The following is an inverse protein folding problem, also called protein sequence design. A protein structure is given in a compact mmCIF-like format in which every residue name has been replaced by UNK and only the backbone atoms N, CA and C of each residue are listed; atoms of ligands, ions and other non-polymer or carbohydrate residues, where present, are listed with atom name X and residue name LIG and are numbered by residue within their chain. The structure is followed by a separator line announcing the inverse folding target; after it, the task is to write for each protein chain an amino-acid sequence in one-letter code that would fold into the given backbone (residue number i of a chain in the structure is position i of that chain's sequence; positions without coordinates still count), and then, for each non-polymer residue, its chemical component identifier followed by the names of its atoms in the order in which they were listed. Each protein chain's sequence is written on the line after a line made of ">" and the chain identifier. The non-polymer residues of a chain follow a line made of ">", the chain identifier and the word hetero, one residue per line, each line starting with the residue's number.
data_IF_338371458288
#
_entry.id   IF_338371458288
#
_cell.length_a   1.000
_cell.length_b   1.000
_cell.length_c   1.000
_cell.angle_alpha   90.00
_cell.angle_beta   90.00
_cell.angle_gamma   90.00
#
_symmetry.space_group_name_H-M   'P 1'
#
loop_
_entity.id
_entity.type
_entity.pdbx_description
1 polymer ?
#
# COMPACT_ATOMS: atom_id res chain seq x y z
N UNK A 1 31.62 -1.86 -0.76
CA UNK A 1 32.12 -3.07 -1.25
C UNK A 1 30.73 -3.03 -2.06
N UNK A 2 30.90 -4.34 -3.33
CA UNK A 2 29.83 -4.89 -4.29
C UNK A 2 29.20 -5.74 -3.55
N UNK A 3 27.96 -6.59 -3.97
CA UNK A 3 27.47 -7.31 -3.85
C UNK A 3 28.17 -8.83 -3.44
N UNK A 4 28.95 -9.25 -3.90
CA UNK A 4 29.83 -10.10 -3.77
C UNK A 4 31.12 -10.02 -2.83
N UNK A 5 31.65 -8.72 -2.52
CA UNK A 5 32.12 -8.37 -1.89
C UNK A 5 31.83 -8.52 -0.27
N UNK A 6 30.05 -8.32 0.10
CA UNK A 6 29.37 -8.47 1.38
C UNK A 6 29.27 -10.12 1.66
N UNK A 7 28.68 -10.53 0.83
CA UNK A 7 28.12 -12.13 0.83
C UNK A 7 29.27 -12.88 1.36
N UNK A 8 30.76 -12.58 -0.03
CA UNK A 8 31.82 -13.19 0.62
C UNK A 8 32.46 -12.52 2.73
N UNK A 9 32.41 -11.81 2.64
CA UNK A 9 32.47 -11.16 4.04
C UNK A 9 31.56 -12.14 5.17
N UNK A 10 30.41 -12.10 4.63
CA UNK A 10 29.55 -12.85 5.95
C UNK A 10 29.68 -14.69 5.83
N UNK A 11 30.70 -15.14 4.73
CA UNK A 11 30.88 -16.43 5.17
C UNK A 11 32.20 -16.26 5.52
N UNK A 12 32.97 -14.99 5.87
CA UNK A 12 34.21 -15.27 6.16
C UNK A 12 35.28 -16.17 4.80
N UNK A 13 35.02 -15.51 3.85
CA UNK A 13 35.46 -16.16 2.69
C UNK A 13 36.77 -15.59 2.24
N UNK A 14 38.21 -16.13 1.82
CA UNK A 14 39.04 -14.91 1.36
C UNK A 14 38.64 -14.89 -0.42
N UNK A 15 39.09 -13.52 -0.74
CA UNK A 15 38.36 -13.13 -1.59
C UNK A 15 38.33 -14.34 -3.28
N UNK A 16 37.81 -14.63 -3.46
CA UNK A 16 37.64 -15.86 -4.45
C UNK A 16 37.63 -14.96 -6.11
N UNK A 17 38.65 -15.15 -6.86
CA UNK A 17 38.89 -14.88 -8.05
C UNK A 17 37.58 -14.82 -8.80
N UNK A 18 37.22 -14.16 -9.62
CA UNK A 18 35.86 -14.46 -10.81
C UNK A 18 34.44 -14.61 -9.65
N UNK A 19 34.53 -14.27 -8.13
CA UNK A 19 32.99 -14.47 -7.74
C UNK A 19 32.14 -13.17 -7.70
N UNK A 20 31.29 -13.57 -8.98
CA UNK A 20 30.36 -12.01 -9.17
C UNK A 20 29.25 -12.79 -9.17
N UNK A 21 28.18 -12.37 -8.04
CA UNK A 21 26.89 -12.66 -8.02
C UNK A 21 25.79 -11.54 -8.47
N UNK A 22 24.91 -11.86 -9.95
CA UNK A 22 24.26 -11.44 -10.72
C UNK A 22 22.87 -10.64 -9.90
N UNK A 23 22.56 -11.41 -9.43
CA UNK A 23 21.21 -11.28 -8.85
C UNK A 23 21.27 -12.30 -7.44
N UNK A 24 20.01 -12.19 -6.46
CA UNK A 24 19.58 -12.92 -5.23
C UNK A 24 18.08 -13.10 -5.90
N UNK A 25 17.68 -14.65 -5.51
CA UNK A 25 16.20 -15.34 -5.89
C UNK A 25 16.52 -16.17 -4.80
N UNK A 26 14.72 -16.24 -4.28
CA UNK A 26 14.59 -17.22 -3.21
C UNK A 26 13.22 -18.05 -4.14
N UNK A 27 13.46 -18.34 -5.94
CA UNK A 27 12.87 -18.46 -6.58
C UNK A 27 13.93 -19.25 -7.72
N UNK A 28 13.93 -20.93 -7.53
CA UNK A 28 14.56 -21.25 -8.30
C UNK A 28 14.62 -21.57 -9.70
N UNK A 29 13.06 -21.57 -9.74
CA UNK A 29 12.76 -21.56 -11.69
C UNK A 29 13.32 -20.32 -12.16
N UNK A 30 13.49 -19.33 -11.62
CA UNK A 30 13.89 -18.06 -12.34
C UNK A 30 15.95 -17.23 -12.28
N UNK A 31 16.17 -18.37 -12.10
CA UNK A 31 17.90 -18.53 -11.40
C UNK A 31 18.80 -18.50 -12.91
N UNK A 32 19.42 -17.94 -13.24
CA UNK A 32 20.50 -17.81 -13.76
C UNK A 32 21.94 -18.15 -13.30
N UNK A 33 23.02 -17.95 -14.21
CA UNK A 33 24.31 -18.50 -13.82
C UNK A 33 25.65 -17.64 -12.94
N UNK A 34 25.37 -17.10 -11.52
CA UNK A 34 25.79 -16.28 -10.79
C UNK A 34 24.92 -15.80 -10.38
N UNK A 35 23.76 -16.19 -10.28
CA UNK A 35 22.53 -15.86 -9.25
C UNK A 35 22.76 -16.70 -7.84
N UNK A 36 22.65 -15.97 -6.70
CA UNK A 36 22.38 -16.51 -5.31
C UNK A 36 20.95 -17.01 -5.17
N UNK A 37 20.27 -18.18 -4.92
CA UNK A 37 19.24 -18.80 -4.39
C UNK A 37 19.74 -19.05 -2.86
N UNK A 38 18.28 -18.39 -2.36
CA UNK A 38 18.62 -18.27 -0.94
C UNK A 38 17.18 -19.27 -0.43
N UNK A 39 17.46 -20.91 0.04
CA UNK A 39 16.54 -21.59 0.40
C UNK A 39 15.50 -21.51 1.53
N UNK A 40 14.70 -20.92 1.28
CA UNK A 40 13.32 -20.41 2.35
C UNK A 40 12.59 -21.18 2.33
N UNK A 41 11.66 -21.36 3.43
CA UNK A 41 10.26 -22.31 3.26
C UNK A 41 9.73 -23.63 2.14
N UNK A 42 11.36 -24.53 2.61
CA UNK A 42 11.50 -25.70 1.85
C UNK A 42 12.23 -25.50 0.32
N UNK A 43 12.45 -24.43 0.10
CA UNK A 43 13.44 -24.09 -1.11
C UNK A 43 14.87 -24.87 -0.54
N UNK A 44 14.94 -25.38 0.66
CA UNK A 44 16.08 -26.90 0.89
C UNK A 44 16.10 -27.92 -0.52
N UNK A 45 14.58 -28.31 -0.55
CA UNK A 45 14.46 -29.40 -1.90
C UNK A 45 14.68 -28.81 -3.53
N UNK A 46 15.22 -27.76 -3.73
CA UNK A 46 15.75 -27.07 -4.69
C UNK A 46 17.30 -26.45 -4.70
N UNK A 47 18.06 -26.91 -3.94
CA UNK A 47 19.41 -26.45 -3.92
C UNK A 47 20.74 -27.02 -5.00
N UNK A 48 19.79 -28.27 -5.27
CA UNK A 48 20.43 -29.05 -6.59
C UNK A 48 20.30 -28.92 -7.56
N UNK A 49 19.46 -28.51 -8.10
CA UNK A 49 18.42 -27.86 -9.25
C UNK A 49 19.30 -26.27 -9.37
N UNK A 50 19.39 -25.31 -8.01
CA UNK A 50 20.06 -23.88 -8.38
C UNK A 50 21.55 -24.44 -8.65
N UNK A 51 22.16 -25.27 -8.28
CA UNK A 51 23.38 -25.57 -8.42
C UNK A 51 24.21 -26.08 -9.60
N UNK A 52 22.95 -26.95 -10.46
CA UNK A 52 23.12 -27.14 -11.68
C UNK A 52 23.32 -26.11 -12.71
N UNK A 53 21.68 -25.13 -12.10
CA UNK A 53 21.78 -23.58 -13.27
C UNK A 53 23.40 -22.75 -13.06
N UNK A 54 24.35 -23.29 -12.43
CA UNK A 54 24.97 -22.16 -12.43
C UNK A 54 25.15 -21.64 -11.36
N UNK A 55 24.09 -21.24 -10.28
CA UNK A 55 23.58 -20.34 -9.13
C UNK A 55 24.78 -20.69 -7.93
N UNK A 56 25.17 -19.59 -6.80
CA UNK A 56 25.38 -20.35 -5.49
C UNK A 56 24.34 -20.37 -5.29
N UNK A 57 24.25 -21.67 -4.01
CA UNK A 57 23.05 -21.71 -2.93
C UNK A 57 23.18 -21.58 -1.85
N UNK A 58 22.51 -20.82 -0.74
CA UNK A 58 22.36 -20.33 0.79
C UNK A 58 21.21 -21.15 1.23
N UNK A 59 21.51 -22.74 2.18
CA UNK A 59 20.55 -23.51 2.92
C UNK A 59 20.56 -23.78 4.12
N UNK A 60 19.92 -24.40 4.76
CA UNK A 60 19.44 -24.31 6.06
C UNK A 60 19.50 -25.80 6.61
N UNK A 61 19.50 -26.35 5.64
CA UNK A 61 18.82 -28.11 6.55
C UNK A 61 20.06 -28.77 6.31
N UNK A 62 20.32 -29.61 6.67
CA UNK A 62 21.43 -30.73 6.94
C UNK A 62 21.29 -32.05 6.44
N UNK A 63 20.34 -32.18 5.56
CA UNK A 63 19.65 -33.13 5.09
C UNK A 63 19.69 -33.01 3.71
N UNK A 64 20.02 -31.84 2.99
CA UNK A 64 20.86 -31.37 1.31
C UNK A 64 21.72 -32.01 1.36
N UNK A 65 22.13 -32.87 0.42
CA UNK A 65 23.80 -33.89 -0.12
C UNK A 65 23.57 -32.68 -1.09
N UNK A 66 24.78 -32.15 -0.99
CA UNK A 66 26.10 -31.21 -2.18
C UNK A 66 26.82 -32.35 -2.41
N UNK A 67 26.82 -32.58 -4.17
CA UNK A 67 28.03 -33.52 -5.02
C UNK A 67 29.39 -32.19 -4.89
N UNK A 68 30.38 -33.34 -4.68
CA UNK A 68 31.79 -32.27 -4.15
C UNK A 68 31.64 -31.86 -5.32
N UNK A 69 31.65 -31.53 -6.84
CA UNK A 69 31.89 -30.36 -8.03
C UNK A 69 30.77 -29.23 -7.56
N UNK A 70 29.92 -29.10 -6.95
CA UNK A 70 29.44 -27.81 -6.49
C UNK A 70 29.67 -27.46 -4.63
N UNK A 71 30.77 -28.05 -4.00
CA UNK A 71 31.13 -27.74 -2.96
C UNK A 71 31.44 -26.06 -2.57
N UNK A 72 32.32 -25.41 -3.77
CA UNK A 72 32.52 -24.22 -3.58
C UNK A 72 31.25 -23.37 -3.86
N UNK A 73 30.09 -23.59 -4.33
CA UNK A 73 28.93 -22.82 -4.63
C UNK A 73 27.73 -22.92 -3.44
N UNK A 74 27.75 -24.06 -2.74
CA UNK A 74 27.13 -24.20 -1.66
C UNK A 74 27.32 -23.74 -0.08
N UNK A 75 26.44 -23.03 0.42
CA UNK A 75 26.51 -22.84 1.94
C UNK A 75 25.82 -23.19 2.84
N UNK A 76 26.08 -23.31 3.89
CA UNK A 76 25.20 -24.02 4.75
C UNK A 76 25.19 -22.74 5.60
N UNK A 77 24.01 -22.55 6.67
CA UNK A 77 23.48 -21.36 7.74
C UNK A 77 22.99 -21.87 8.30
N UNK A 78 22.61 -21.62 9.47
CA UNK A 78 21.56 -22.48 10.97
C UNK A 78 20.10 -21.69 10.22
N UNK A 79 19.96 -20.59 9.64
CA UNK A 79 18.55 -20.03 8.99
C UNK A 79 18.83 -19.22 7.74
N UNK A 80 18.13 -19.89 7.26
CA UNK A 80 18.37 -19.06 5.65
C UNK A 80 17.48 -17.53 5.67
N UNK A 81 16.40 -17.60 6.68
CA UNK A 81 15.99 -16.00 6.81
C UNK A 81 16.64 -15.07 7.12
N UNK A 82 17.21 -15.72 8.36
CA UNK A 82 18.17 -14.38 9.03
C UNK A 82 19.40 -14.23 8.08
N UNK A 83 19.92 -15.44 7.58
CA UNK A 83 21.14 -14.58 6.45
C UNK A 83 20.48 -14.07 5.72
N UNK A 84 19.66 -13.94 5.05
CA UNK A 84 18.95 -13.38 4.39
C UNK A 84 18.29 -11.63 4.58
N UNK A 85 18.17 -11.34 5.75
CA UNK A 85 18.29 -10.54 6.45
C UNK A 85 19.49 -9.49 6.62
N UNK A 86 20.30 -10.49 7.14
CA UNK A 86 21.78 -10.11 7.44
C UNK A 86 22.53 -9.71 6.25
N UNK A 87 22.33 -10.26 5.18
CA UNK A 87 22.84 -10.07 3.65
C UNK A 87 22.57 -8.75 3.35
N UNK A 88 20.85 -8.68 3.33
CA UNK A 88 20.16 -7.15 2.92
C UNK A 88 20.97 -5.97 3.55
N UNK A 89 20.70 -6.29 5.00
CA UNK A 89 21.21 -5.01 6.24
C UNK A 89 22.78 -4.97 5.60
N UNK A 90 23.63 -6.21 5.83
CA UNK A 90 25.00 -5.44 5.12
C UNK A 90 25.12 -4.91 4.12
N UNK A 91 23.94 -5.45 2.60
CA UNK A 91 23.93 -4.37 1.69
C UNK A 91 24.13 -2.96 1.58
N UNK A 92 22.55 -2.86 2.56
CA UNK A 92 22.25 -1.17 2.91
C UNK A 92 23.42 -0.49 3.18
N UNK A 93 24.33 -0.50 4.18
CA UNK A 93 25.55 -0.25 4.48
C UNK A 93 26.22 0.37 3.64
N UNK A 94 26.79 -0.69 2.36
CA UNK A 94 27.15 -0.13 1.34
C UNK A 94 26.35 0.65 -0.05
N UNK A 95 24.99 1.13 0.42
CA UNK A 95 24.76 2.14 -0.90
C UNK A 95 24.10 3.08 -0.17
N UNK A 96 24.94 3.75 -1.48
CA UNK A 96 25.10 5.45 -1.10
C UNK A 96 23.60 5.65 -1.59
N UNK A 97 22.69 5.34 -1.42
CA UNK A 97 21.18 5.68 -2.02
C UNK A 97 20.29 6.10 -1.17
N UNK A 98 19.19 7.14 -1.42
CA UNK A 98 18.11 7.47 -0.07
C UNK A 98 17.06 6.01 -0.28
N UNK A 99 17.05 5.58 0.87
CA UNK A 99 15.77 4.41 1.21
C UNK A 99 14.67 5.13 2.08
N UNK A 100 13.37 5.03 1.48
CA UNK A 100 11.88 5.54 1.56
C UNK A 100 11.44 4.11 2.51
N UNK A 101 11.08 4.16 3.71
CA UNK A 101 10.07 3.44 4.33
C UNK A 101 8.56 3.62 3.92
N UNK A 102 7.75 2.82 3.49
CA UNK A 102 6.09 3.55 3.76
C UNK A 102 5.75 2.27 4.90
N UNK A 103 5.28 2.65 6.02
CA UNK A 103 4.18 1.76 6.51
C UNK A 103 2.60 2.57 6.86
N UNK A 104 1.77 1.96 7.77
CA UNK A 104 0.52 2.84 7.52
C UNK A 104 -0.63 1.35 7.49
N UNK A 105 -1.89 1.78 7.84
CA UNK A 105 -3.45 0.63 7.75
C UNK A 105 -3.65 0.58 6.63
N UNK A 106 -3.93 1.81 6.04
CA UNK A 106 -4.15 1.97 4.51
C UNK A 106 -3.04 2.90 3.74
N UNK A 107 -3.21 2.64 2.25
CA UNK A 107 -2.73 3.46 1.34
C UNK A 107 -0.98 3.32 1.26
N UNK A 108 -0.44 2.44 1.68
CA UNK A 108 1.05 2.21 1.98
C UNK A 108 1.51 2.11 -0.12
N UNK A 109 0.74 1.12 -0.42
CA UNK A 109 0.82 0.98 -1.98
C UNK A 109 0.66 2.11 -2.62
N UNK A 110 -0.42 2.65 -2.93
CA UNK A 110 -0.71 4.21 -3.60
C UNK A 110 -0.17 4.78 -3.03
N UNK A 111 0.77 5.42 -2.08
CA UNK A 111 1.96 6.39 -2.10
C UNK A 111 3.17 5.90 -1.98
N UNK A 112 3.48 4.52 -2.15
CA UNK A 112 4.35 4.10 -2.86
C UNK A 112 5.03 4.02 -4.25
N UNK A 113 3.83 4.11 -5.13
CA UNK A 113 3.18 3.83 -6.48
C UNK A 113 3.35 5.75 -7.01
N UNK A 114 3.01 6.61 -5.81
CA UNK A 114 2.94 8.06 -6.43
C UNK A 114 4.00 9.01 -5.85
N UNK A 115 5.12 8.21 -4.53
CA UNK A 115 6.38 8.42 -4.70
C UNK A 115 7.22 8.24 -6.04
N UNK A 116 7.71 6.89 -6.24
CA UNK A 116 7.99 6.22 -7.49
C UNK A 116 7.69 7.12 -8.65
N UNK A 117 6.59 7.12 -8.71
CA UNK A 117 6.04 7.64 -10.46
C UNK A 117 6.49 9.20 -10.17
N UNK A 118 6.52 9.85 -9.39
CA UNK A 118 6.99 11.23 -8.85
C UNK A 118 8.70 11.33 -9.37
N UNK A 119 9.61 10.49 -8.28
CA UNK A 119 10.75 10.49 -8.37
C UNK A 119 11.57 10.02 -9.40
N UNK A 120 10.76 8.86 -10.31
CA UNK A 120 11.47 8.32 -12.00
C UNK A 120 11.27 9.52 -12.82
N UNK A 121 10.71 10.88 -12.62
CA UNK A 121 10.60 11.79 -13.52
C UNK A 121 12.08 12.28 -13.78
N UNK A 122 13.04 11.86 -12.73
CA UNK A 122 14.33 12.74 -12.48
C UNK A 122 15.36 11.84 -12.05
N UNK A 123 15.02 10.93 -11.40
CA UNK A 123 15.97 9.89 -10.83
C UNK A 123 15.68 8.34 -11.30
N UNK A 124 16.66 7.30 -10.72
CA UNK A 124 16.52 6.33 -10.92
C UNK A 124 16.87 5.51 -10.15
N UNK A 125 15.68 4.79 -9.75
CA UNK A 125 15.35 3.80 -8.39
C UNK A 125 14.58 2.43 -8.57
N UNK A 126 14.12 2.15 -7.71
CA UNK A 126 13.46 0.74 -7.64
C UNK A 126 12.44 0.82 -6.59
N UNK A 127 11.62 -0.01 -6.16
CA UNK A 127 10.60 -0.17 -5.02
C UNK A 127 9.86 -1.39 -5.22
N UNK A 128 9.01 -1.45 -3.69
CA UNK A 128 8.62 -2.87 -3.10
C UNK A 128 7.77 -3.13 -4.50
N UNK A 129 7.81 -4.26 -5.22
CA UNK A 129 7.06 -5.18 -6.32
C UNK A 129 5.84 -6.30 -5.42
N UNK A 130 4.81 -6.47 -5.77
CA UNK A 130 3.96 -7.01 -5.44
C UNK A 130 3.44 -6.90 -4.04
N UNK A 131 3.92 -8.06 -2.95
CA UNK A 131 3.66 -8.07 -1.39
C UNK A 131 4.61 -7.91 -0.58
N UNK A 132 5.85 -7.51 -1.72
CA UNK A 132 7.41 -8.33 -1.26
C UNK A 132 7.87 -7.08 0.19
N UNK A 133 6.47 -7.03 1.15
CA UNK A 133 6.44 -5.80 2.34
C UNK A 133 6.75 -6.04 3.30
N UNK A 134 6.97 -7.68 3.70
CA UNK A 134 7.54 -8.55 5.26
C UNK A 134 8.77 -8.56 5.55
N UNK A 135 8.94 -9.33 6.30
CA UNK A 135 10.43 -9.78 6.71
C UNK A 135 11.31 -11.31 5.77
N UNK A 136 10.65 -11.35 4.67
CA UNK A 136 11.51 -11.70 4.08
C UNK A 136 11.68 -10.82 2.59
N UNK A 137 10.13 -10.55 2.09
CA UNK A 137 9.98 -9.54 1.17
C UNK A 137 10.99 -8.46 1.08
N UNK A 138 11.05 -7.50 1.82
CA UNK A 138 11.86 -6.32 2.14
C UNK A 138 13.64 -6.69 2.05
N UNK A 139 13.83 -7.91 2.73
CA UNK A 139 15.16 -7.59 2.34
C UNK A 139 15.62 -7.87 0.96
N UNK A 140 14.62 -8.79 0.31
CA UNK A 140 15.09 -9.20 -0.86
C UNK A 140 14.36 -8.11 -2.26
N UNK A 141 13.92 -7.07 -1.74
CA UNK A 141 13.80 -5.56 -2.75
C UNK A 141 14.87 -5.35 -2.00
N UNK A 142 15.49 -4.87 -1.25
CA UNK A 142 16.97 -4.50 -0.52
C UNK A 142 17.86 -4.66 -1.62
N UNK A 143 17.62 -5.83 -1.61
CA UNK A 143 18.62 -6.63 -2.34
C UNK A 143 19.00 -6.52 -3.61
N UNK A 144 17.98 -6.33 -4.64
CA UNK A 144 17.66 -5.71 -6.00
C UNK A 144 18.36 -4.28 -6.40
N UNK A 145 18.88 -3.61 -5.14
CA UNK A 145 19.03 -2.03 -5.40
C UNK A 145 20.70 -2.10 -5.42
N UNK A 146 21.19 -1.62 -6.76
CA UNK A 146 22.07 -0.91 -7.23
C UNK A 146 22.79 -0.27 -6.87
N UNK A 147 24.64 0.10 -7.64
CA UNK A 147 24.84 1.37 -6.69
C UNK A 147 24.54 2.45 -7.88
N UNK A 148 24.01 2.66 -8.86
CA UNK A 148 23.59 3.05 -9.84
C UNK A 148 21.86 4.03 -9.72
N UNK A 149 21.51 3.15 -8.71
CA UNK A 149 20.34 3.85 -8.57
C UNK A 149 20.36 4.62 -7.31
N UNK A 150 19.38 5.66 -7.18
CA UNK A 150 19.47 6.74 -6.34
C UNK A 150 18.84 6.88 -5.46
N UNK A 151 17.49 5.88 -5.15
CA UNK A 151 16.26 5.63 -4.56
C UNK A 151 16.19 4.46 -4.40
N UNK A 152 15.61 3.78 -3.41
CA UNK A 152 14.42 2.64 -3.14
C UNK A 152 13.41 3.12 -2.10
N UNK A 153 12.56 2.66 -2.39
CA UNK A 153 11.07 2.42 -1.94
C UNK A 153 10.60 1.62 -1.25
N UNK A 154 10.75 1.25 0.45
CA UNK A 154 10.26 -0.32 0.88
C UNK A 154 8.75 -0.07 1.58
N UNK A 155 8.32 -0.51 1.03
CA UNK A 155 6.85 -1.23 1.58
C UNK A 155 6.93 -1.88 3.04
N UNK A 156 6.35 -1.48 4.18
CA UNK A 156 6.93 -2.03 5.35
C UNK A 156 5.55 -2.94 5.77
N UNK A 157 4.83 -3.54 5.66
CA UNK A 157 3.46 -4.33 6.26
C UNK A 157 3.91 -5.37 7.57
N UNK A 158 2.86 -5.05 8.45
CA UNK A 158 3.21 -6.03 9.77
C UNK A 158 2.13 -6.48 10.14
N UNK A 159 1.68 -7.69 10.99
CA UNK A 159 0.81 -7.90 11.65
C UNK A 159 0.82 -8.49 12.95
N UNK A 160 1.72 -8.07 13.69
CA UNK A 160 2.25 -7.48 15.11
C UNK A 160 3.66 -7.08 15.78
N UNK A 161 3.32 -6.39 16.70
CA UNK A 161 4.62 -6.48 17.30
C UNK A 161 5.82 -6.47 17.09
N UNK A 162 7.15 -6.00 16.93
CA UNK A 162 8.48 -6.03 16.14
C UNK A 162 8.89 -6.80 14.78
N UNK A 163 7.55 -6.61 14.38
CA UNK A 163 7.65 -6.80 12.73
C UNK A 163 8.09 -5.52 12.02
N UNK A 164 7.60 -4.09 12.42
CA UNK A 164 8.16 -2.92 12.05
C UNK A 164 9.20 -2.87 12.45
N UNK A 165 9.67 -2.86 13.83
CA UNK A 165 11.13 -2.60 14.54
C UNK A 165 12.23 -3.57 13.60
N UNK A 166 12.39 -4.91 13.17
CA UNK A 166 12.98 -5.56 12.26
C UNK A 166 12.80 -4.98 11.04
N UNK A 167 12.15 -4.65 10.22
CA UNK A 167 12.24 -3.88 9.01
C UNK A 167 12.76 -2.65 9.16
N UNK A 168 12.68 -2.12 10.10
CA UNK A 168 13.13 -0.64 10.37
C UNK A 168 15.32 -1.08 10.69
N UNK A 169 15.23 -1.73 11.15
CA UNK A 169 16.76 -2.14 11.42
C UNK A 169 17.43 -2.99 10.07
N UNK A 170 16.76 -3.58 9.35
CA UNK A 170 17.30 -4.06 7.54
C UNK A 170 17.28 -2.59 6.94
N UNK A 171 16.13 -1.93 6.94
CA UNK A 171 16.04 -0.65 5.79
C UNK A 171 16.74 0.21 6.17
N UNK A 172 16.99 0.76 7.68
CA UNK A 172 17.44 2.16 8.09
C UNK A 172 17.18 3.05 7.44
N UNK A 173 15.95 4.11 7.13
CA UNK A 173 15.44 4.45 5.69
C UNK A 173 15.93 5.81 5.93
N UNK A 174 16.17 6.79 5.48
CA UNK A 174 16.16 8.48 5.85
C UNK A 174 15.43 8.77 5.92
N UNK A 175 14.30 8.41 4.46
CA UNK A 175 12.72 8.94 4.43
C UNK A 175 11.91 7.91 4.97
N UNK A 176 10.82 8.40 6.06
CA UNK A 176 9.92 7.40 6.24
C UNK A 176 8.31 7.69 6.34
N UNK A 177 7.73 7.35 5.93
CA UNK A 177 5.60 7.78 5.52
C UNK A 177 5.09 7.01 7.00
N UNK A 178 4.31 7.13 7.25
CA UNK A 178 3.48 6.62 8.00
C UNK A 178 2.23 6.75 7.41
N UNK A 179 1.04 6.69 6.79
CA UNK A 179 0.21 7.22 6.19
C UNK A 179 -0.93 7.36 6.65
N UNK A 180 -1.75 6.53 7.80
CA UNK A 180 -2.69 6.77 9.08
C UNK A 180 -2.81 5.21 9.86
N UNK A 181 -3.65 5.89 10.99
CA UNK A 181 -3.81 4.57 11.55
C UNK A 181 -4.72 3.86 11.63
N UNK A 182 -5.38 3.29 11.18
CA UNK A 182 -7.30 2.30 11.24
C UNK A 182 -6.86 1.35 11.85
N UNK A 183 -8.21 0.40 11.10
CA UNK A 183 -8.71 -0.85 11.92
C UNK A 183 -8.15 -1.87 10.75
N UNK A 184 -6.97 -2.36 11.04
CA UNK A 184 -6.09 -3.38 10.36
C UNK A 184 -5.41 -3.96 11.12
N UNK A 185 -5.33 -5.65 11.12
CA UNK A 185 -4.52 -6.44 11.82
C UNK A 185 -5.22 -6.51 13.16
N UNK A 186 -6.79 -5.76 13.64
CA UNK A 186 -7.04 -5.77 14.66
C UNK A 186 -7.15 -7.37 15.44
N UNK A 187 -7.00 -8.56 14.69
CA UNK A 187 -6.92 -9.87 15.05
C UNK A 187 -5.88 -10.12 16.11
N UNK A 188 -4.57 -9.38 15.99
CA UNK A 188 -3.44 -10.06 16.66
C UNK A 188 -3.26 -8.75 17.60
N UNK A 189 -3.67 -7.26 17.33
CA UNK A 189 -3.14 -6.50 17.90
C UNK A 189 -4.62 -5.56 18.66
N UNK A 190 -5.57 -6.22 18.32
CA UNK A 190 -7.22 -5.85 19.56
C UNK A 190 -7.33 -4.28 19.36
N UNK A 191 -6.03 -3.47 18.84
CA UNK A 191 -6.86 -1.85 19.56
C UNK A 191 -6.11 -1.26 17.83
N UNK A 192 -6.73 0.27 17.70
CA UNK A 192 -5.84 0.90 17.37
C UNK A 192 -4.54 1.54 17.84
N UNK A 193 -4.60 1.97 19.12
CA UNK A 193 -3.47 2.46 20.11
C UNK A 193 -2.65 1.63 20.11
N UNK A 194 -2.37 0.12 19.89
CA UNK A 194 -1.26 -0.80 19.36
C UNK A 194 -1.02 -0.84 18.35
N UNK A 195 -2.38 -0.75 17.05
CA UNK A 195 -1.41 -0.25 15.90
C UNK A 195 -0.98 0.64 15.48
N UNK A 196 -0.74 1.99 16.60
CA UNK A 196 -0.07 3.32 16.34
C UNK A 196 1.18 2.70 16.66
N UNK A 197 1.42 2.39 17.80
CA UNK A 197 2.49 1.58 18.70
C UNK A 197 3.37 1.02 17.45
N UNK A 198 2.95 -0.38 17.15
CA UNK A 198 3.60 -1.32 16.32
C UNK A 198 3.99 -0.25 14.97
N UNK A 199 3.35 0.47 14.27
CA UNK A 199 3.89 1.31 13.00
C UNK A 199 4.49 2.55 13.51
N UNK A 200 4.64 2.73 14.95
CA UNK A 200 5.47 3.57 15.47
C UNK A 200 7.35 2.96 15.65
N UNK A 201 7.11 1.51 15.37
CA UNK A 201 8.71 1.19 16.07
C UNK A 201 9.53 1.37 15.12
N UNK A 202 9.13 1.87 13.75
CA UNK A 202 10.31 2.83 12.93
C UNK A 202 10.91 3.89 13.20
N UNK A 203 10.41 4.80 13.77
CA UNK A 203 11.04 6.10 14.54
C UNK A 203 12.38 6.18 14.60
N UNK A 204 12.71 5.08 15.48
CA UNK A 204 14.38 4.54 16.03
C UNK A 204 15.33 4.97 14.91
N UNK A 205 14.94 4.52 13.61
CA UNK A 205 15.68 3.84 12.35
C UNK A 205 15.47 4.85 11.37
N UNK A 206 14.34 6.09 11.91
CA UNK A 206 14.59 7.20 10.75
C UNK A 206 15.85 7.87 10.72
N UNK A 207 16.63 7.87 9.50
CA UNK A 207 17.78 9.10 9.60
C UNK A 207 17.63 10.63 9.31
N UNK A 208 16.83 10.60 8.80
CA UNK A 208 16.39 12.42 8.56
C UNK A 208 15.16 13.05 8.41
N UNK A 209 14.07 12.32 8.16
CA UNK A 209 12.61 12.72 7.89
C UNK A 209 11.66 11.78 7.53
N UNK A 210 10.39 12.34 8.79
CA UNK A 210 9.38 11.75 9.04
C UNK A 210 8.01 12.12 8.13
N UNK A 211 7.38 11.94 6.96
CA UNK A 211 6.40 12.30 6.57
C UNK A 211 4.71 11.51 7.23
N UNK A 212 4.00 12.33 7.59
CA UNK A 212 2.69 11.51 8.46
C UNK A 212 1.90 12.33 7.68
N UNK A 213 0.53 11.69 8.14
CA UNK A 213 -1.31 12.46 7.92
C UNK A 213 -1.23 13.50 9.14
N UNK A 214 -1.12 14.74 9.05
CA UNK A 214 -1.60 15.44 10.34
C UNK A 214 -2.47 15.36 10.76
N UNK A 215 -3.89 15.07 10.09
CA UNK A 215 -5.25 14.99 10.48
C UNK A 215 -5.62 13.86 11.22
N UNK A 216 -4.22 12.36 11.32
CA UNK A 216 -4.68 11.36 12.20
C UNK A 216 -4.60 11.38 13.46
N UNK A 217 -5.84 11.25 14.03
CA UNK A 217 -5.85 11.64 15.41
C UNK A 217 -4.81 10.71 16.43
N UNK A 218 -3.88 10.08 15.90
CA UNK A 218 -2.87 9.78 16.10
C UNK A 218 -1.58 9.81 16.37
N UNK A 219 -1.28 10.35 14.71
CA UNK A 219 0.03 10.49 14.35
C UNK A 219 0.41 12.47 14.37
N UNK A 220 -1.47 12.87 14.58
CA UNK A 220 -0.96 14.05 14.79
C UNK A 220 0.09 14.93 15.96
N UNK A 221 0.51 14.28 17.07
CA UNK A 221 0.68 14.93 18.51
C UNK A 221 2.17 13.94 18.05
N UNK A 222 2.57 13.13 16.99
CA UNK A 222 4.11 12.43 17.16
C UNK A 222 5.04 13.22 17.02
N UNK A 223 6.07 13.48 17.82
CA UNK A 223 7.44 14.06 17.66
C UNK A 223 8.83 13.13 17.93
N UNK A 224 9.45 13.66 16.77
CA UNK A 224 10.50 12.67 16.71
C UNK A 224 11.61 13.41 17.03
N UNK A 225 12.95 13.26 18.02
CA UNK A 225 14.10 13.72 17.93
C UNK A 225 15.44 13.93 16.83
N UNK A 226 15.94 14.68 16.36
CA UNK A 226 17.01 14.58 15.37
C UNK A 226 16.24 14.03 14.40
N UNK A 227 15.23 14.20 13.99
CA UNK A 227 14.63 14.19 12.58
C UNK A 227 13.66 15.22 12.26
N UNK A 228 13.37 15.42 11.44
CA UNK A 228 12.39 16.29 10.44
C UNK A 228 10.88 15.61 10.45
N UNK A 229 9.74 15.80 11.64
CA UNK A 229 8.41 15.91 11.04
C UNK A 229 7.62 16.92 10.13
N UNK A 230 7.18 16.25 8.89
CA UNK A 230 6.51 17.11 7.91
C UNK A 230 5.05 16.46 8.02
N UNK A 231 3.89 17.08 8.60
CA UNK A 231 2.65 16.51 8.40
C UNK A 231 2.01 17.22 7.30
N UNK A 232 1.59 16.44 6.72
CA UNK A 232 -0.12 16.45 5.69
C UNK A 232 -1.34 17.14 5.93
N UNK A 233 -1.87 18.45 5.98
CA UNK A 233 -2.49 18.90 6.73
C UNK A 233 -4.16 19.76 6.09
N UNK A 234 -5.49 19.12 6.09
CA UNK A 234 -6.34 19.92 5.36
C UNK A 234 -6.41 21.05 5.91
N UNK A 235 -6.65 21.98 5.04
CA UNK A 235 -7.25 23.40 5.70
C UNK A 235 -7.92 23.58 5.94
N UNK A 236 -9.53 22.92 5.81
CA UNK A 236 -10.42 22.55 6.41
C UNK A 236 -10.62 22.86 8.00
N UNK A 237 -9.69 21.90 8.41
CA UNK A 237 -9.43 21.56 9.56
C UNK A 237 -8.33 22.52 10.54
N UNK A 238 -7.36 23.19 9.58
CA UNK A 238 -5.60 23.52 9.78
C UNK A 238 -5.80 25.22 9.74
N UNK A 239 -5.11 25.94 10.67
CA UNK A 239 -4.78 27.13 10.11
C UNK A 239 -3.12 26.99 9.41
N UNK A 240 -2.89 27.81 8.24
CA UNK A 240 -1.58 27.35 8.01
C UNK A 240 -0.53 28.47 8.82
N UNK A 241 0.41 27.78 9.22
CA UNK A 241 1.69 28.00 9.95
C UNK A 241 2.94 28.24 8.87
N UNK A 242 3.18 29.49 8.79
CA UNK A 242 4.23 30.01 8.26
C UNK A 242 5.68 29.56 8.58
N UNK A 243 6.50 29.27 8.25
CA UNK A 243 8.31 28.40 8.47
C UNK A 243 7.75 27.09 8.99
N UNK A 244 7.34 26.32 9.17
CA UNK A 244 6.76 25.47 9.36
C UNK A 244 7.17 24.23 8.16
N UNK A 245 7.54 22.67 8.12
CA UNK A 245 8.16 21.80 7.02
C UNK A 245 6.53 21.70 6.53
N UNK A 246 5.10 21.59 7.22
CA UNK A 246 4.03 21.07 6.83
C UNK A 246 3.84 21.74 5.77
N UNK A 247 2.83 20.23 4.81
CA UNK A 247 1.99 20.94 3.97
C UNK A 247 0.63 20.93 4.02
N UNK A 248 0.04 21.86 3.14
CA UNK A 248 -1.31 22.49 3.61
C UNK A 248 -2.41 22.09 2.66
N UNK A 249 -3.11 21.44 2.56
CA UNK A 249 -3.66 21.28 1.54
C UNK A 249 -5.68 21.26 1.19
N UNK A 250 -6.45 21.32 0.60
CA UNK A 250 -7.61 21.92 0.52
C UNK A 250 -8.25 22.13 -1.02
N UNK A 251 -9.36 23.23 -1.05
CA UNK A 251 -10.23 22.80 -2.19
C UNK A 251 -10.41 22.02 -3.04
N UNK A 252 -10.41 21.22 -2.70
CA UNK A 252 -10.50 20.13 -3.49
C UNK A 252 -11.80 19.87 -4.22
N UNK A 253 -11.76 19.49 -5.47
CA UNK A 253 -12.95 19.38 -6.68
C UNK A 253 -12.44 18.37 -7.09
N UNK A 254 -13.45 17.05 -7.37
CA UNK A 254 -12.82 15.86 -8.02
C UNK A 254 -14.61 15.91 -9.12
N UNK A 255 -14.16 15.35 -10.17
CA UNK A 255 -15.17 14.76 -11.15
C UNK A 255 -14.66 13.11 -12.20
N UNK A 256 -15.53 12.86 -12.65
CA UNK A 256 -14.72 11.56 -13.68
C UNK A 256 -13.29 11.98 -14.51
N UNK A 257 -13.19 13.21 -14.63
CA UNK A 257 -12.17 13.62 -15.26
C UNK A 257 -10.39 13.30 -14.16
N UNK A 258 -11.01 13.61 -12.90
CA UNK A 258 -9.81 13.69 -11.86
C UNK A 258 -9.91 14.89 -10.93
N UNK A 259 -9.03 15.13 -10.11
CA UNK A 259 -9.03 15.69 -9.32
C UNK A 259 -8.31 16.82 -9.17
N UNK A 260 -8.60 18.05 -8.87
CA UNK A 260 -8.08 19.60 -8.59
C UNK A 260 -8.03 19.81 -7.35
N UNK A 261 -6.63 20.70 -6.86
CA UNK A 261 -6.42 20.87 -5.47
C UNK A 261 -5.78 21.43 -5.27
N UNK A 262 -5.74 22.29 -3.73
CA UNK A 262 -5.06 23.60 -3.93
C UNK A 262 -4.00 22.97 -2.74
N UNK A 263 -2.64 23.38 -2.90
CA UNK A 263 -1.55 23.11 -1.78
C UNK A 263 -0.26 24.23 -1.77
N UNK A 264 0.03 24.51 -0.03
CA UNK A 264 0.19 25.43 0.38
C UNK A 264 1.33 24.77 1.47
N UNK A 265 2.59 25.35 1.18
CA UNK A 265 3.66 24.88 1.59
C UNK A 265 4.57 25.80 2.31
N UNK A 266 5.62 25.91 3.12
CA UNK A 266 6.90 26.76 3.09
C UNK A 266 8.40 26.14 1.97
N UNK A 267 8.46 26.47 1.36
CA UNK A 267 9.65 26.48 0.40
C UNK A 267 11.04 26.79 1.18
N UNK A 268 11.87 25.65 1.30
CA UNK A 268 12.92 25.68 1.95
C UNK A 268 14.09 26.28 1.22
N UNK A 269 13.96 26.37 0.00
CA UNK A 269 15.27 26.97 -1.01
C UNK A 269 14.74 27.76 -1.53
N UNK A 270 13.88 28.65 -1.79
CA UNK A 270 13.34 29.89 -2.00
C UNK A 270 12.86 30.64 -0.99
N UNK A 271 12.46 30.36 0.79
CA UNK A 271 12.86 30.74 1.78
C UNK A 271 11.22 31.66 1.69
N UNK A 272 10.81 30.86 0.96
CA UNK A 272 8.78 31.68 0.87
C UNK A 272 8.04 31.07 0.64
N UNK A 273 6.18 31.16 1.37
CA UNK A 273 5.39 30.55 1.11
C UNK A 273 5.62 30.16 -0.41
N UNK A 274 4.65 28.90 -1.14
CA UNK A 274 4.43 28.12 -2.09
C UNK A 274 3.16 27.96 -1.99
N UNK A 275 2.37 28.35 -3.40
CA UNK A 275 1.40 28.12 -3.32
C UNK A 275 0.74 27.50 -4.73
N UNK A 276 0.16 26.45 -5.05
CA UNK A 276 -0.30 26.14 -6.71
C UNK A 276 -1.60 25.19 -6.05
N UNK A 277 -2.06 25.39 -7.41
CA UNK A 277 -3.53 24.26 -7.54
C UNK A 277 -2.53 23.05 -8.67
N UNK A 278 -2.81 21.75 -8.13
CA UNK A 278 -2.79 21.08 -8.85
C UNK A 278 -4.08 19.99 -9.76
N UNK A 279 -3.85 19.76 -10.77
CA UNK A 279 -4.49 18.72 -11.54
C UNK A 279 -3.99 17.60 -11.71
N UNK A 280 -4.91 16.29 -11.14
CA UNK A 280 -4.13 14.82 -11.03
C UNK A 280 -6.01 14.08 -11.59
N UNK A 281 -5.16 12.58 -12.27
CA UNK A 281 -6.12 11.80 -12.65
C UNK A 281 -6.76 10.78 -11.60
N UNK A 282 -5.77 11.30 -10.50
CA UNK A 282 -6.88 9.86 -9.49
C UNK A 282 -7.19 10.81 -8.31
N UNK A 283 -8.53 10.21 -7.89
CA UNK A 283 -10.15 10.37 -7.60
C UNK A 283 -10.08 10.36 -6.16
N UNK A 284 -10.81 11.24 -5.37
CA UNK A 284 -10.76 11.01 -3.92
C UNK A 284 -10.24 11.90 -2.86
N UNK A 285 -10.89 12.21 -2.09
CA UNK A 285 -9.71 13.07 -0.82
C UNK A 285 -8.54 12.33 -0.36
N UNK A 286 -8.96 10.82 0.49
CA UNK A 286 -7.80 10.06 0.52
C UNK A 286 -6.92 9.99 -0.40
N UNK A 287 -6.97 10.28 -1.40
CA UNK A 287 -5.66 10.07 -2.80
C UNK A 287 -5.13 10.90 -2.95
N UNK A 288 -5.74 12.75 -2.84
CA UNK A 288 -5.09 13.57 -2.32
C UNK A 288 -4.24 13.93 -1.15
N UNK A 289 -4.74 13.36 -0.04
CA UNK A 289 -3.79 13.26 1.38
C UNK A 289 -2.80 12.81 1.02
N UNK A 290 -3.04 11.55 0.24
CA UNK A 290 -1.53 10.27 -0.55
C UNK A 290 -0.48 11.00 -1.17
N UNK A 291 -1.09 11.89 -2.20
CA UNK A 291 -0.48 12.56 -2.84
C UNK A 291 0.72 13.96 -2.26
N UNK A 292 -0.41 14.28 -1.71
CA UNK A 292 0.64 15.51 -0.88
C UNK A 292 1.88 14.96 0.33
N UNK A 293 1.67 13.73 0.53
CA UNK A 293 2.46 13.20 1.18
C UNK A 293 3.47 12.63 -0.02
N UNK A 294 2.87 11.97 -0.67
CA UNK A 294 4.16 11.53 -2.03
C UNK A 294 5.13 13.31 -2.13
N UNK A 295 4.45 13.97 -3.00
CA UNK A 295 4.65 15.41 -2.92
C UNK A 295 5.74 16.00 -1.88
N UNK A 296 5.68 15.68 -0.91
CA UNK A 296 6.56 16.24 0.47
C UNK A 296 7.85 15.02 0.22
N UNK A 297 7.50 13.90 0.41
CA UNK A 297 9.14 13.01 -0.24
C UNK A 297 9.57 13.80 -1.87
N UNK A 298 9.07 13.66 -2.45
CA UNK A 298 9.52 14.52 -3.44
C UNK A 298 10.42 16.04 -3.49
N UNK A 299 9.64 16.75 -2.16
CA UNK A 299 10.77 17.87 -2.44
C UNK A 299 11.56 17.47 -1.19
N UNK A 300 11.87 16.82 -0.68
CA UNK A 300 12.88 16.73 0.40
C UNK A 300 14.46 15.80 -0.91
N UNK A 301 13.53 15.50 -2.09
CA UNK A 301 14.93 15.18 -3.18
C UNK A 301 15.02 16.22 -4.07
N UNK A 302 14.23 17.55 -3.51
CA UNK A 302 14.75 18.56 -4.28
C UNK A 302 14.14 18.61 -5.85
N UNK A 303 13.06 17.92 -6.10
CA UNK A 303 12.17 17.98 -7.39
C UNK A 303 11.45 19.40 -7.34
N UNK A 304 12.10 19.89 -8.58
CA UNK A 304 11.02 21.50 -9.13
C UNK A 304 10.08 21.43 -9.03
N UNK A 305 9.09 22.48 -8.32
CA UNK A 305 7.62 22.14 -8.40
C UNK A 305 6.84 22.23 -10.07
N UNK A 306 7.51 22.32 -11.25
CA UNK A 306 7.10 22.40 -12.35
C UNK A 306 7.27 20.86 -13.03
N UNK A 307 7.66 20.34 -12.37
CA UNK A 307 8.35 18.54 -12.86
C UNK A 307 7.56 17.91 -12.10
N UNK A 308 6.81 18.73 -10.45
CA UNK A 308 5.79 17.79 -9.80
C UNK A 308 4.37 17.62 -10.25
N UNK A 309 4.40 19.30 -10.78
CA UNK A 309 3.33 19.50 -11.39
C UNK A 309 2.54 19.07 -12.65
N UNK A 310 3.49 18.44 -13.52
CA UNK A 310 3.45 17.91 -14.38
C UNK A 310 3.24 16.39 -14.35
N UNK A 311 3.66 15.93 -13.65
CA UNK A 311 3.94 14.55 -13.17
C UNK A 311 2.98 14.07 -12.70
N UNK A 312 1.91 14.59 -11.64
CA UNK A 312 1.09 14.83 -10.86
C UNK A 312 -0.77 14.54 -11.85
N UNK A 313 -0.38 14.78 -13.38
CA UNK A 313 -1.69 15.34 -14.08
C UNK A 313 -1.46 13.48 -14.77
N UNK A 314 -0.68 12.25 -14.42
CA UNK A 314 -1.29 11.25 -15.35
C UNK A 314 -0.48 10.02 -14.17
N UNK A 315 -1.07 10.10 -13.11
CA UNK A 315 -0.36 9.16 -12.03
C UNK A 315 -0.61 7.63 -11.97
N UNK A 316 0.43 6.67 -12.72
CA UNK A 316 0.05 4.78 -12.46
C UNK A 316 -0.12 4.25 -11.18
N UNK A 317 -1.26 4.28 -10.90
CA UNK A 317 -1.16 2.78 -9.87
C UNK A 317 -1.36 1.35 -9.95
N UNK A 318 -0.96 0.76 -9.13
CA UNK A 318 -1.13 -0.66 -9.25
C UNK A 318 -2.61 -0.92 -9.17
N UNK A 319 -3.17 -1.91 -10.02
CA UNK A 319 -4.30 -2.02 -10.29
C UNK A 319 -5.14 -2.10 -9.19
N UNK A 320 -6.12 -2.52 -9.51
CA UNK A 320 -7.40 -2.69 -7.91
C UNK A 320 -7.39 -1.42 -6.90
N UNK A 321 -7.10 -0.44 -7.35
CA UNK A 321 -7.11 1.07 -6.45
C UNK A 321 -7.50 1.89 -7.32
N UNK A 322 -8.89 1.98 -6.78
CA UNK A 322 -9.98 2.68 -7.42
C UNK A 322 -9.72 2.74 -8.98
N UNK A 323 -9.18 2.16 -9.40
CA UNK A 323 -9.30 1.41 -10.91
C UNK A 323 -10.05 1.73 -12.27
N UNK A 324 -10.30 2.37 -12.63
CA UNK A 324 -11.34 2.71 -14.07
C UNK A 324 -11.38 1.87 -14.86
N UNK A 325 -12.13 1.40 -14.75
CA UNK A 325 -12.40 -0.32 -16.38
C UNK A 325 -13.89 0.40 -17.10
N UNK A 326 -13.47 0.54 -18.19
CA UNK A 326 -14.82 1.10 -19.44
C UNK A 326 -15.21 -0.30 -19.88
N UNK A 327 -16.20 -0.73 -20.18
CA UNK A 327 -16.37 -2.29 -21.16
C UNK A 327 -17.97 -1.90 -20.96
N UNK A 328 -18.21 -1.39 -22.60
CA UNK A 328 -19.50 -1.17 -23.33
C UNK A 328 -20.38 0.02 -22.21
N UNK A 329 -21.51 -0.66 -21.98
CA UNK A 329 -22.09 0.64 -21.28
C UNK A 329 -21.74 0.51 -19.35
N UNK A 330 -21.11 -0.09 -19.23
CA UNK A 330 -20.21 -0.49 -17.56
C UNK A 330 -19.06 0.23 -17.66
N UNK A 331 -19.09 1.12 -16.52
CA UNK A 331 -17.58 1.60 -15.90
C UNK A 331 -17.76 1.23 -14.62
N UNK A 332 -16.84 0.31 -14.32
CA UNK A 332 -16.02 -0.29 -13.56
C UNK A 332 -15.23 0.10 -12.68
N UNK A 333 -15.67 0.71 -11.63
CA UNK A 333 -14.46 1.13 -10.34
C UNK A 333 -13.75 -0.01 -9.39
N UNK A 334 -12.60 -0.61 -9.99
CA UNK A 334 -12.09 -1.93 -9.48
C UNK A 334 -11.23 -1.28 -8.07
N UNK A 335 -11.96 -1.30 -6.64
CA UNK A 335 -11.09 -1.13 -5.43
C UNK A 335 -10.87 -2.23 -4.34
N UNK A 336 -10.84 -3.62 -5.04
CA UNK A 336 -10.73 -4.81 -4.94
C UNK A 336 -9.45 -5.33 -4.35
N UNK A 337 -8.64 -4.44 -4.02
CA UNK A 337 -7.19 -5.31 -3.94
C UNK A 337 -6.91 -5.19 -2.22
N UNK A 338 -7.66 -4.64 -1.36
CA UNK A 338 -8.07 -4.99 -0.24
C UNK A 338 -9.21 -3.83 0.52
N UNK A 339 -9.56 -4.52 1.78
CA UNK A 339 -10.83 -3.98 2.31
C UNK A 339 -10.43 -4.00 3.88
N UNK A 340 -10.75 -2.26 4.48
CA UNK A 340 -11.05 -2.16 5.93
C UNK A 340 -11.98 -1.35 6.41
N UNK A 341 -12.56 -1.13 7.02
CA UNK A 341 -13.80 0.05 7.68
C UNK A 341 -13.79 1.52 6.93
N UNK A 342 -12.33 1.94 7.12
CA UNK A 342 -12.25 3.25 6.78
C UNK A 342 -11.74 2.95 5.36
N UNK A 343 -11.08 2.18 4.54
CA UNK A 343 -11.35 2.38 3.17
C UNK A 343 -12.74 1.41 2.71
N UNK A 344 -13.78 0.74 2.99
CA UNK A 344 -14.91 1.26 2.66
C UNK A 344 -15.59 2.41 2.09
N UNK A 345 -15.44 2.96 3.58
CA UNK A 345 -16.33 4.40 4.16
C UNK A 345 -15.53 5.61 2.46
N UNK A 346 -14.46 5.35 2.34
CA UNK A 346 -13.65 6.47 1.86
C UNK A 346 -14.05 6.12 0.59
N UNK A 347 -13.84 4.55 -0.32
CA UNK A 347 -14.38 4.76 -1.68
C UNK A 347 -15.88 5.06 -1.92
N UNK A 348 -17.03 4.48 -0.97
CA UNK A 348 -18.19 4.81 -0.96
C UNK A 348 -17.94 6.28 -1.19
N UNK A 349 -18.10 7.18 -0.57
CA UNK A 349 -17.60 8.48 -0.39
C UNK A 349 -17.30 9.19 -1.58
N UNK A 350 -16.29 8.61 -2.24
CA UNK A 350 -15.31 9.18 -3.36
C UNK A 350 -16.86 8.87 -4.49
N UNK A 351 -17.33 7.90 -4.72
CA UNK A 351 -17.69 6.90 -5.66
C UNK A 351 -19.33 7.41 -5.35
N UNK A 352 -19.97 8.32 -4.39
CA UNK A 352 -21.14 8.90 -4.42
C UNK A 352 -21.21 9.80 -5.11
N UNK A 353 -19.88 10.73 -5.54
CA UNK A 353 -19.71 12.09 -6.00
C UNK A 353 -19.71 12.54 -7.25
N UNK A 354 -19.12 10.89 -8.46
CA UNK A 354 -19.08 10.64 -9.66
C UNK A 354 -19.96 10.16 -10.41
N UNK A 355 -20.00 10.57 -11.60
CA UNK A 355 -20.66 9.65 -12.59
C UNK A 355 -22.31 9.47 -11.94
N UNK A 356 -22.50 10.81 -12.42
CA UNK A 356 -23.85 11.34 -11.92
C UNK A 356 -25.11 11.31 -12.67
N UNK A 357 -24.73 10.98 -14.12
CA UNK A 357 -25.45 10.62 -15.06
C UNK A 357 -25.54 9.49 -15.33
N UNK A 358 -24.96 8.24 -14.73
CA UNK A 358 -25.31 6.74 -14.43
C UNK A 358 -25.94 6.14 -13.66
N UNK A 359 -26.34 4.85 -13.55
CA UNK A 359 -26.74 4.02 -12.53
C UNK A 359 -26.08 3.13 -11.69
N UNK A 360 -25.93 3.39 -10.64
CA UNK A 360 -24.94 3.57 -9.51
C UNK A 360 -25.29 2.10 -8.88
N UNK A 361 -24.07 1.33 -8.63
CA UNK A 361 -24.32 -0.30 -8.59
C UNK A 361 -22.96 -0.16 -7.37
N UNK A 362 -23.52 -0.37 -6.25
CA UNK A 362 -22.10 -0.81 -5.41
C UNK A 362 -22.06 -2.05 -4.89
N UNK A 363 -20.73 -2.83 -4.94
CA UNK A 363 -20.69 -4.26 -4.26
C UNK A 363 -19.62 -4.70 -3.75
N UNK A 364 -19.85 -4.58 -2.31
CA UNK A 364 -19.28 -4.85 -1.47
C UNK A 364 -19.32 -6.41 -1.19
N UNK A 365 -17.89 -6.24 -0.91
CA UNK A 365 -17.27 -8.19 -0.23
C UNK A 365 -16.74 -8.27 1.02
N UNK A 366 -16.38 -9.26 1.71
CA UNK A 366 -15.76 -9.32 3.27
C UNK A 366 -14.89 -8.36 3.94
N UNK A 367 -14.42 -7.94 4.52
CA UNK A 367 -13.19 -7.17 4.94
C UNK A 367 -12.68 -8.69 5.95
N UNK A 368 -11.27 -8.90 5.63
CA UNK A 368 -10.83 -9.84 6.16
C UNK A 368 -10.01 -9.50 7.17
N UNK A 369 -9.60 -10.15 8.28
CA UNK A 369 -8.46 -9.83 9.69
C UNK A 369 -9.04 -8.84 10.66
N UNK A 370 -10.26 -8.31 10.70
CA UNK A 370 -10.86 -7.89 11.56
C UNK A 370 -10.59 -8.55 12.83
N UNK A 371 -10.50 -9.45 13.20
CA UNK A 371 -10.91 -10.60 14.43
C UNK A 371 -12.02 -10.16 14.93
N UNK A 372 -12.19 -10.73 16.43
CA UNK A 372 -13.65 -10.98 16.94
C UNK A 372 -14.76 -9.81 16.95
N UNK A 373 -14.40 -8.96 16.18
CA UNK A 373 -15.57 -7.79 16.59
C UNK A 373 -16.03 -7.69 14.45
N UNK A 374 -15.41 -9.02 13.55
CA UNK A 374 -15.57 -8.34 12.53
C UNK A 374 -17.19 -8.47 12.20
N UNK A 375 -17.74 -9.21 12.25
CA UNK A 375 -19.45 -8.69 12.30
C UNK A 375 -20.04 -7.63 12.75
N UNK A 376 -19.55 -7.10 13.40
CA UNK A 376 -20.04 -5.75 14.28
C UNK A 376 -19.35 -4.95 13.33
N UNK A 377 -18.59 -5.07 12.50
CA UNK A 377 -17.55 -3.85 11.95
C UNK A 377 -18.38 -4.04 10.61
N UNK A 378 -18.72 -4.90 10.09
CA UNK A 378 -19.60 -5.19 9.13
C UNK A 378 -20.83 -4.57 8.99
N UNK A 379 -21.29 -4.61 9.89
CA UNK A 379 -22.89 -4.44 10.48
C UNK A 379 -22.94 -3.09 10.17
N UNK A 380 -21.58 -1.93 10.87
CA UNK A 380 -21.09 -0.53 11.05
C UNK A 380 -21.18 -0.02 9.93
N UNK A 381 -21.18 -0.52 8.79
CA UNK A 381 -20.84 -0.21 7.04
C UNK A 381 -22.40 0.60 6.70
N UNK A 382 -23.36 0.05 7.75
CA UNK A 382 -24.85 0.31 7.70
C UNK A 382 -24.97 2.43 7.45
N UNK A 383 -24.06 2.55 8.77
CA UNK A 383 -24.26 4.85 8.81
C UNK A 383 -23.55 5.13 7.94
N UNK A 384 -22.27 4.27 6.91
CA UNK A 384 -21.43 4.98 6.04
C UNK A 384 -22.29 4.84 4.79
N UNK A 385 -23.49 3.69 4.44
CA UNK A 385 -24.05 3.07 3.17
C UNK A 385 -25.70 3.70 3.43
N UNK A 386 -26.03 4.20 4.17
CA UNK A 386 -27.28 5.05 4.80
C UNK A 386 -27.17 6.75 3.99
N UNK A 387 -25.90 6.68 4.18
CA UNK A 387 -25.89 8.54 3.71
C UNK A 387 -24.82 8.20 2.75
N UNK A 388 -24.68 7.44 1.70
CA UNK A 388 -24.25 7.68 0.46
C UNK A 388 -25.10 7.16 -0.81
N UNK A 389 -24.93 8.09 -1.46
CA UNK A 389 -25.81 7.77 -3.13
C UNK A 389 -25.37 6.81 -4.06
N UNK A 390 -26.26 5.94 -4.72
CA UNK A 390 -25.94 4.82 -5.09
C UNK A 390 -28.15 4.28 -4.90
N UNK A 391 -28.29 3.19 -6.46
CA UNK A 391 -28.87 3.02 -6.41
C UNK A 391 -29.18 1.36 -6.48
N UNK A 392 -28.24 0.63 -7.03
CA UNK A 392 -28.33 -0.81 -6.15
C UNK A 392 -27.02 -1.05 -5.27
N UNK A 393 -27.66 -2.13 -4.59
CA UNK A 393 -26.48 -2.41 -3.30
C UNK A 393 -26.10 -3.61 -3.37
N UNK A 394 -24.97 -4.71 -3.52
CA UNK A 394 -24.95 -6.13 -4.10
C UNK A 394 -23.61 -6.66 -2.97
N UNK A 395 -24.05 -7.47 -2.06
CA UNK A 395 -23.32 -7.80 -0.86
C UNK A 395 -22.66 -9.44 -0.77
N UNK A 396 -21.82 -9.64 -0.86
CA UNK A 396 -20.90 -11.11 -1.20
C UNK A 396 -19.97 -11.44 -0.04
N UNK A 397 -20.12 -12.42 0.94
CA UNK A 397 -19.59 -12.72 1.20
C UNK A 397 -19.89 -12.93 2.54
N UNK A 398 -20.12 -14.08 3.51
CA UNK A 398 -20.35 -15.04 4.84
C UNK A 398 -20.53 -13.51 6.09
N UNK A 399 -19.73 -12.48 5.92
CA UNK A 399 -19.79 -11.50 7.37
C UNK A 399 -20.53 -10.52 6.87
N UNK A 400 -20.76 -10.57 5.20
CA UNK A 400 -21.40 -9.37 4.49
C UNK A 400 -23.01 -9.41 5.05
N UNK A 401 -23.34 -10.71 5.69
CA UNK A 401 -24.44 -11.53 5.99
C UNK A 401 -24.96 -10.44 7.24
N UNK A 402 -23.91 -9.48 8.63
CA UNK A 402 -24.60 -8.93 8.86
C UNK A 402 -25.09 -8.10 9.06
N UNK A 403 -24.32 -7.12 7.64
CA UNK A 403 -25.10 -5.34 7.10
C UNK A 403 -25.91 -5.92 6.72
N UNK A 404 -26.65 -6.87 5.82
CA UNK A 404 -27.30 -7.38 5.18
C UNK A 404 -28.66 -7.47 6.03
N UNK A 405 -28.36 -8.02 7.55
CA UNK A 405 -29.24 -8.42 8.14
C UNK A 405 -29.51 -6.62 8.85
N UNK A 406 -28.74 -6.37 9.31
CA UNK A 406 -28.98 -4.97 9.65
C UNK A 406 -30.01 -3.67 9.00
N UNK A 407 -29.14 -4.02 7.75
CA UNK A 407 -29.97 -3.10 6.41
C UNK A 407 -31.67 -3.40 6.68
N UNK A 408 -31.87 -4.78 6.75
CA UNK A 408 -34.03 -5.64 6.66
C UNK A 408 -33.76 -4.42 7.66
N UNK A 409 -33.01 -4.81 9.01
CA UNK A 409 -34.04 -4.44 10.08
C UNK A 409 -34.50 -2.95 9.93
N UNK A 410 -33.80 -1.80 9.51
CA UNK A 410 -33.86 -0.89 9.68
C UNK A 410 -34.63 0.02 8.66
N UNK A 411 -34.78 -1.10 7.22
CA UNK A 411 -35.87 -0.32 6.60
C UNK A 411 -37.41 -1.07 7.04
N UNK A 412 -37.67 -2.09 7.76
CA UNK A 412 -39.07 -2.49 8.33
C UNK A 412 -39.43 -1.85 8.93
N UNK A 413 -38.26 -1.06 10.05
CA UNK A 413 -38.79 -0.37 11.05
C UNK A 413 -39.65 0.93 10.69
N UNK A 414 -39.24 1.49 9.46
CA UNK A 414 -39.61 2.64 9.23
C UNK A 414 -38.74 4.12 9.96
N UNK A 415 -37.95 3.50 10.52
CA UNK A 415 -37.17 4.35 11.53
C UNK A 415 -35.55 5.19 10.71
N UNK A 416 -35.74 5.28 9.21
CA UNK A 416 -35.23 5.74 8.15
C UNK A 416 -35.33 7.45 7.70
N UNK A 417 -36.19 7.26 8.36
CA UNK A 417 -36.84 9.38 8.35
C UNK A 417 -36.48 10.12 9.31
N UNK A 418 -35.47 10.20 10.00
CA UNK A 418 -35.18 11.09 10.92
C UNK A 418 -35.26 12.47 10.23
N UNK A 419 -35.58 12.98 9.22
CA UNK A 419 -36.40 14.37 8.77
C UNK A 419 -35.32 15.07 8.14
N UNK A 420 -33.97 14.85 7.97
CA UNK A 420 -32.52 16.17 7.26
C UNK A 420 -31.66 14.65 6.81
N UNK A 421 -31.61 13.69 6.14
CA UNK A 421 -30.67 12.88 5.42
C UNK A 421 -30.97 12.41 4.05
N UNK A 422 -30.70 13.05 2.93
CA UNK A 422 -30.71 11.95 1.84
C UNK A 422 -30.72 10.07 2.04
N UNK A 423 -31.37 9.94 2.38
CA UNK A 423 -30.94 8.14 2.10
C UNK A 423 -30.74 7.38 1.01
N UNK A 424 -29.97 6.60 0.85
CA UNK A 424 -29.58 5.88 -0.25
C UNK A 424 -31.02 5.18 -0.96
N UNK A 425 -30.77 5.87 -2.34
CA UNK A 425 -32.14 5.22 -2.94
C UNK A 425 -31.89 3.41 -3.12
N UNK A 426 -30.96 3.01 -2.99
CA UNK A 426 -31.02 1.36 -2.81
C UNK A 426 -31.99 1.22 -1.48
N UNK A 427 -31.52 1.64 -0.69
CA UNK A 427 -32.71 1.00 0.37
C UNK A 427 -33.61 1.67 0.67
N UNK A 428 -34.01 3.00 0.32
CA UNK A 428 -35.23 2.85 0.25
C UNK A 428 -36.25 2.47 -0.85
N UNK A 429 -35.98 1.96 -2.11
CA UNK A 429 -36.59 1.01 -3.16
C UNK A 429 -36.58 -0.45 -2.84
N UNK A 430 -35.57 -0.67 -1.89
CA UNK A 430 -35.14 -2.24 -1.62
C UNK A 430 -34.43 -3.32 -2.91
N UNK A 431 -33.41 -2.37 -3.42
CA UNK A 431 -32.58 -2.47 -4.55
C UNK A 431 -31.46 -3.19 -3.98
N UNK A 432 -31.37 -3.73 -3.14
CA UNK A 432 -30.62 -4.61 -2.16
C UNK A 432 -30.50 -6.21 -1.98
N UNK A 433 -29.20 -6.65 -2.07
CA UNK A 433 -29.40 -8.40 -1.95
C UNK A 433 -28.04 -8.89 -1.70
N UNK A 434 -28.10 -10.04 -0.84
CA UNK A 434 -27.10 -10.56 -0.74
C UNK A 434 -26.67 -12.14 -1.56
N UNK A 435 -25.38 -12.29 -2.15
CA UNK A 435 -24.91 -13.37 -2.98
C UNK A 435 -23.90 -14.06 -1.89
N UNK A 436 -24.32 -15.64 -2.14
CA UNK A 436 -23.12 -16.16 -1.94
C UNK A 436 -22.16 -16.97 -3.33
N UNK A 437 -22.13 -16.13 -4.63
CA UNK A 437 -21.81 -16.58 -5.88
C UNK A 437 -21.73 -15.26 -6.37
N UNK A 438 -20.38 -15.00 -7.48
CA UNK A 438 -19.85 -13.63 -7.83
C UNK A 438 -20.75 -14.00 -9.33
N UNK A 439 -21.30 -15.15 -9.62
CA UNK A 439 -21.53 -14.93 -11.17
C UNK A 439 -23.23 -14.26 -11.24
N UNK A 440 -23.73 -14.79 -10.30
CA UNK A 440 -25.12 -14.44 -9.68
C UNK A 440 -24.89 -12.89 -9.87
N UNK A 441 -23.72 -12.18 -9.12
CA UNK A 441 -24.03 -10.53 -9.24
C UNK A 441 -23.31 -10.01 -10.69
N UNK A 442 -23.01 -11.03 -11.31
CA UNK A 442 -22.87 -10.79 -12.34
C UNK A 442 -23.57 -10.70 -13.68
N UNK A 443 -24.33 -11.71 -13.30
CA UNK A 443 -25.52 -11.95 -14.04
C UNK A 443 -26.82 -10.49 -14.14
N UNK A 444 -26.66 -10.20 -12.28
CA UNK A 444 -27.63 -9.10 -12.24
C UNK A 444 -27.15 -7.66 -12.79
N UNK A 445 -25.95 -7.53 -13.24
CA UNK A 445 -25.41 -6.19 -13.50
C UNK A 445 -25.33 -6.44 -15.27
N UNK A 446 -25.54 -7.36 -15.49
CA UNK A 446 -25.55 -7.55 -17.06
C UNK A 446 -27.29 -7.19 -17.80
N UNK A 447 -27.87 -7.78 -16.74
CA UNK A 447 -29.74 -7.11 -16.80
C UNK A 447 -29.68 -5.62 -16.65
N UNK A 448 -29.23 -5.20 -16.36
CA UNK A 448 -29.19 -4.12 -16.21
C UNK A 448 -28.97 -2.94 -17.31
N UNK A 449 -30.15 -2.87 -18.20
CA UNK A 449 -29.43 -1.87 -19.98
C UNK A 449 -28.99 -0.46 -19.67
N UNK A 450 -29.43 0.03 -18.81
CA UNK A 450 -29.00 1.25 -18.49
C UNK A 450 -27.56 1.56 -18.91
N UNK A 451 -26.78 2.91 -19.07
CA UNK A 451 -25.65 3.36 -18.55
C UNK A 451 -25.08 3.37 -16.97
N UNK A 452 -24.24 2.32 -16.60
CA UNK A 452 -24.27 2.05 -15.04
C UNK A 452 -22.62 2.15 -14.84
N UNK A 453 -22.21 2.67 -13.48
CA UNK A 453 -20.87 2.65 -13.03
C UNK A 453 -20.97 2.11 -11.78
N UNK A 454 -20.20 0.89 -11.34
CA UNK A 454 -20.26 -0.22 -10.63
C UNK A 454 -19.05 -0.20 -9.87
N UNK A 455 -19.27 0.17 -8.72
CA UNK A 455 -17.74 0.19 -7.65
C UNK A 455 -17.78 -1.77 -7.24
N UNK A 456 -16.61 -2.43 -7.48
CA UNK A 456 -16.49 -3.33 -6.36
C UNK A 456 -15.12 -3.09 -5.47
N UNK A 457 -15.89 -3.58 -4.40
CA UNK A 457 -14.93 -3.10 -3.60
C UNK A 457 -15.06 -4.52 -2.19
N UNK A 458 -13.78 -4.99 -1.83
CA UNK A 458 -13.14 -6.12 -0.94
C UNK A 458 -12.03 -6.65 -0.71
N UNK A 459 -11.74 -7.65 0.45
CA UNK A 459 -10.22 -7.87 0.79
C UNK A 459 -9.88 -8.93 -0.30
N UNK A 460 -8.99 -8.62 -0.58
CA UNK A 460 -8.31 -9.55 -1.66
C UNK A 460 -8.38 -10.77 -1.78
N UNK A 461 -8.54 -11.71 -0.66
CA UNK A 461 -8.62 -13.23 -0.82
C UNK A 461 -10.59 -13.22 -1.67
N UNK A 462 -11.19 -12.46 -1.45
CA UNK A 462 -12.74 -12.31 -2.06
C UNK A 462 -12.72 -12.59 -3.77
N UNK A 463 -11.68 -12.17 -4.41
CA UNK A 463 -11.11 -11.72 -5.64
C UNK A 463 -12.53 -11.17 -6.38
N UNK A 464 -12.88 -10.19 -5.91
CA UNK A 464 -14.02 -9.34 -6.46
C UNK A 464 -13.95 -8.76 -8.05
N UNK A 465 -12.48 -8.71 -8.45
CA UNK A 465 -12.02 -8.60 -9.55
C UNK A 465 -12.80 -9.67 -10.68
N UNK A 466 -12.74 -10.43 -9.90
CA UNK A 466 -13.24 -11.43 -11.52
C UNK A 466 -14.96 -11.28 -11.49
N UNK A 467 -15.81 -10.59 -10.95
CA UNK A 467 -16.79 -9.93 -11.44
C UNK A 467 -16.90 -9.15 -13.16
N UNK A 468 -15.88 -8.29 -12.96
CA UNK A 468 -15.12 -7.33 -14.50
C UNK A 468 -15.09 -8.20 -15.42
N UNK A 469 -16.18 -8.02 -16.45
CA UNK A 469 -16.23 -8.68 -17.78
C UNK A 469 -14.70 -8.30 -18.62
N UNK A 470 -14.25 -9.47 -19.21
CA UNK A 470 -12.92 -9.22 -20.09
C UNK A 470 -13.37 -9.04 -21.43
#
# INVERSE_FOLDING_TARGET
>A
MNKSEVFQRLFNIEKISDFEIKNVSINSKELEKNDVFIAIRGGNNFVSEALEKGAFAVYDSETVKIDEKYEERAFFVEDSIEFLQNFAREWRKNLDIKVIGITGSNGKTTVKDMIYHLLSQKYKGKKTEGNYNNHIGLPFTLLRAEKDDEFIILEMGMSGFGEIDLLGKIASPDINVITNIGESHLEFLKTKENVFLAKTEIIPYIKSTLVINGDDEYLKNVKAENIEVIRALNLENNEFRDKTSDFYYGDIHFNESGTEFFLKYFGKICQSTVERNYKTNVLGEHNVLNLVMAIAVAKQFGMEDKIISEAVKNIGLTGMRFQIIENGNTTYINDAYNASPMSMEKSLETFSQIYNDRLKVVVLGDMLELGENELELHSNLFYTIKNTKFDKLYLFGERMKSLFEKIKENVDDKNLDNGNLEISKALKNGEFEHFDEKEKIKEKIRQISEKKAVLLKASRGMKLEEIIEK
#
